data_IF_631048699531
#
_entry.id   IF_631048699531
#
_cell.length_a   1.000
_cell.length_b   1.000
_cell.length_c   1.000
_cell.angle_alpha   90.00
_cell.angle_beta   90.00
_cell.angle_gamma   90.00
#
_symmetry.space_group_name_H-M   'P 1'
#
loop_
_entity.id
_entity.type
_entity.pdbx_description
1 polymer ?
#
# COMPACT_ATOMS: atom_id res chain seq x y z
N UNK A 1 23.47 5.86 -18.53
CA UNK A 1 22.58 5.69 -17.26
C UNK A 1 21.45 6.22 -17.60
N UNK A 2 20.17 6.09 -17.28
CA UNK A 2 19.05 6.75 -17.41
C UNK A 2 18.63 7.27 -16.44
N UNK A 3 18.70 8.80 -16.06
CA UNK A 3 18.22 10.00 -15.27
C UNK A 3 16.84 9.14 -14.30
N UNK A 4 17.14 8.67 -13.34
CA UNK A 4 15.71 8.62 -12.91
C UNK A 4 15.38 9.72 -12.29
N UNK A 5 13.61 10.00 -12.55
CA UNK A 5 13.12 11.41 -12.22
C UNK A 5 12.80 11.11 -10.38
N UNK A 6 12.61 12.40 -10.36
CA UNK A 6 12.51 12.49 -8.79
C UNK A 6 10.93 11.55 -8.04
N UNK A 7 10.23 11.77 -9.13
CA UNK A 7 8.83 11.09 -9.40
C UNK A 7 8.76 9.32 -8.66
N UNK A 8 10.17 8.92 -9.58
CA UNK A 8 10.25 7.43 -9.43
C UNK A 8 10.74 7.10 -8.39
N UNK A 9 11.65 8.04 -7.67
CA UNK A 9 12.62 8.08 -6.30
C UNK A 9 11.63 7.66 -5.98
N UNK A 10 10.58 8.16 -5.23
CA UNK A 10 9.72 8.80 -4.59
C UNK A 10 8.64 7.18 -4.71
N UNK A 11 8.37 7.09 -5.97
CA UNK A 11 7.34 5.70 -6.23
C UNK A 11 8.36 4.62 -5.58
N UNK A 12 9.68 4.55 -5.89
CA UNK A 12 10.26 3.31 -5.52
C UNK A 12 10.73 3.21 -3.90
N UNK A 13 10.86 4.16 -3.32
CA UNK A 13 10.97 4.37 -1.90
C UNK A 13 9.61 4.00 -1.02
N UNK A 14 8.50 4.32 -1.31
CA UNK A 14 7.35 4.13 -0.92
C UNK A 14 7.52 2.51 -1.15
N UNK A 15 7.66 1.95 -2.24
CA UNK A 15 7.82 0.29 -2.55
C UNK A 15 8.09 -0.45 -1.69
N UNK A 16 9.78 0.62 -1.32
CA UNK A 16 10.24 0.09 -0.15
C UNK A 16 9.98 -0.18 1.26
N UNK A 17 9.15 0.79 1.34
CA UNK A 17 8.65 1.02 2.68
C UNK A 17 7.81 -0.09 2.91
N UNK A 18 6.77 -0.32 1.82
CA UNK A 18 5.75 -1.48 1.63
C UNK A 18 6.73 -2.74 1.77
N UNK A 19 8.11 -2.94 1.19
CA UNK A 19 8.33 -4.36 1.01
C UNK A 19 9.23 -4.42 2.72
N UNK A 20 9.51 -3.99 3.26
CA UNK A 20 10.46 -3.55 4.24
C UNK A 20 9.69 -4.00 5.51
N UNK A 21 7.86 -2.93 5.53
CA UNK A 21 7.08 -3.46 6.56
C UNK A 21 6.49 -4.56 6.30
N UNK A 22 6.27 -5.69 5.34
CA UNK A 22 5.84 -6.79 4.92
C UNK A 22 7.04 -8.14 5.38
N UNK A 23 8.52 -7.59 5.02
CA UNK A 23 9.28 -8.16 5.39
C UNK A 23 9.15 -8.65 6.84
N UNK A 24 9.61 -7.14 7.89
CA UNK A 24 9.22 -7.12 9.07
C UNK A 24 8.39 -8.16 9.85
N UNK A 25 6.73 -7.49 9.43
CA UNK A 25 5.86 -8.35 9.71
C UNK A 25 5.83 -10.03 9.04
N UNK A 26 6.31 -10.04 8.30
CA UNK A 26 6.45 -11.78 7.56
C UNK A 26 7.58 -12.61 9.23
N UNK A 27 8.69 -12.21 9.13
CA UNK A 27 9.52 -12.51 10.39
C UNK A 27 9.30 -12.56 11.57
N UNK A 28 7.82 -11.48 12.48
CA UNK A 28 7.77 -11.58 13.42
C UNK A 28 6.28 -13.04 13.56
N UNK A 29 5.68 -12.88 12.21
CA UNK A 29 4.29 -13.71 12.34
C UNK A 29 5.46 -15.32 12.54
N UNK A 30 6.69 -15.25 11.89
CA UNK A 30 7.19 -16.70 11.50
C UNK A 30 7.77 -17.20 12.66
N UNK A 31 8.30 -16.69 13.62
CA UNK A 31 9.37 -15.99 14.76
C UNK A 31 8.55 -16.62 16.42
N UNK A 32 7.81 -16.20 15.80
CA UNK A 32 7.17 -15.69 17.12
C UNK A 32 5.47 -16.56 17.64
N UNK A 33 4.87 -17.26 16.16
CA UNK A 33 3.71 -17.60 16.31
C UNK A 33 3.98 -19.40 15.75
N UNK A 34 3.41 -20.15 16.90
CA UNK A 34 3.20 -21.80 16.23
C UNK A 34 1.95 -22.19 15.73
N UNK A 35 0.89 -21.60 14.80
CA UNK A 35 0.11 -21.47 14.56
C UNK A 35 -0.61 -21.42 13.63
N UNK A 36 -1.74 -21.64 13.04
CA UNK A 36 -2.31 -20.82 12.47
C UNK A 36 -3.32 -19.31 12.83
N UNK A 37 -2.99 -18.12 12.53
CA UNK A 37 -3.16 -17.26 13.13
C UNK A 37 -3.88 -16.17 12.36
N UNK A 38 -5.03 -15.22 12.72
CA UNK A 38 -5.39 -14.30 12.57
C UNK A 38 -5.12 -13.64 11.13
N UNK A 39 -3.50 -12.92 12.22
CA UNK A 39 -2.58 -12.32 11.19
C UNK A 39 -1.90 -12.86 9.94
N UNK A 40 -2.07 -13.60 9.45
CA UNK A 40 -1.46 -14.35 7.98
C UNK A 40 -2.54 -13.53 7.16
N UNK A 41 -3.70 -13.21 7.71
CA UNK A 41 -4.59 -12.27 6.80
C UNK A 41 -4.13 -11.05 6.27
N UNK A 42 -3.40 -10.52 7.61
CA UNK A 42 -2.96 -9.18 7.58
C UNK A 42 -1.69 -9.06 6.62
N UNK A 43 -1.23 -10.44 6.65
CA UNK A 43 0.32 -10.23 5.68
C UNK A 43 -0.27 -10.40 4.23
N UNK A 44 -1.52 -11.16 3.64
CA UNK A 44 -2.20 -10.97 2.56
C UNK A 44 -2.42 -9.81 2.29
N UNK A 45 -3.32 -8.75 3.23
CA UNK A 45 -3.89 -7.76 2.82
C UNK A 45 -2.27 -6.79 2.33
N UNK A 46 -1.45 -6.65 3.02
CA UNK A 46 -0.09 -6.09 3.03
C UNK A 46 0.94 -6.43 1.93
N UNK A 47 0.44 -7.78 1.48
CA UNK A 47 0.85 -7.63 -0.07
C UNK A 47 0.05 -7.48 -0.81
N UNK A 48 -1.13 -7.62 -0.99
CA UNK A 48 -2.22 -7.09 -1.88
C UNK A 48 -2.02 -5.62 -2.09
N UNK A 49 -1.56 -4.71 -0.82
CA UNK A 49 -1.13 -3.57 -1.02
C UNK A 49 -0.11 -2.80 -2.05
N UNK A 50 1.29 -3.89 -1.27
CA UNK A 50 2.35 -3.65 -2.14
C UNK A 50 2.35 -4.23 -3.50
N UNK A 51 1.46 -5.11 -4.01
CA UNK A 51 1.55 -5.28 -4.88
C UNK A 51 0.41 -4.19 -6.18
N UNK A 52 -0.42 -3.83 -5.44
CA UNK A 52 -1.31 -2.47 -5.68
C UNK A 52 0.01 -1.00 -6.14
N UNK A 53 0.80 -0.56 -5.26
CA UNK A 53 1.56 0.20 -4.96
C UNK A 53 2.43 0.06 -6.59
N UNK A 54 3.12 -1.40 -6.61
CA UNK A 54 3.92 -1.67 -8.04
C UNK A 54 3.19 -1.61 -9.28
N UNK A 55 1.91 -1.75 -8.97
CA UNK A 55 1.50 -1.66 -10.48
C UNK A 55 1.12 -0.07 -10.35
N UNK A 56 1.02 0.61 -9.93
CA UNK A 56 1.61 2.02 -9.84
C UNK A 56 3.16 2.57 -10.19
N UNK A 57 4.03 2.14 -9.99
CA UNK A 57 5.13 1.77 -10.07
C UNK A 57 5.62 1.07 -11.65
N UNK A 58 4.84 0.54 -12.26
CA UNK A 58 4.68 0.31 -13.93
C UNK A 58 4.04 1.12 -14.93
N UNK A 59 3.50 1.78 -14.30
CA UNK A 59 2.31 2.92 -15.05
C UNK A 59 1.03 2.54 -15.26
N UNK A 60 0.92 1.75 -14.39
CA UNK A 60 -1.13 1.12 -14.73
C UNK A 60 -1.73 2.24 -13.62
N UNK A 61 -3.04 2.73 -14.33
CA UNK A 61 -3.45 3.35 -13.86
C UNK A 61 -4.84 2.40 -13.16
N UNK A 62 -5.45 1.23 -13.64
CA UNK A 62 -6.00 0.81 -13.07
C UNK A 62 -5.33 0.41 -11.22
N UNK A 63 -4.16 0.14 -11.40
CA UNK A 63 -3.93 -0.20 -10.05
C UNK A 63 -4.17 0.86 -8.83
N UNK A 64 -4.05 2.34 -9.16
CA UNK A 64 -3.89 3.50 -8.32
C UNK A 64 -5.74 3.31 -8.45
N UNK A 65 -6.43 2.89 -8.89
CA UNK A 65 -7.91 2.86 -8.88
C UNK A 65 -8.13 1.70 -7.60
N UNK A 66 -7.54 0.79 -8.23
CA UNK A 66 -7.42 -0.80 -7.19
C UNK A 66 -6.64 0.06 -5.69
N UNK A 67 -5.87 0.68 -5.38
CA UNK A 67 -5.23 1.04 -4.19
C UNK A 67 -5.88 2.05 -3.73
N UNK A 68 -6.52 3.07 -4.36
CA UNK A 68 -7.48 3.82 -3.49
C UNK A 68 -8.65 3.18 -3.19
N UNK A 69 -9.24 2.44 -3.64
CA UNK A 69 -10.54 1.29 -3.17
C UNK A 69 -9.76 0.59 -1.85
N UNK A 70 -8.56 -0.28 -2.39
CA UNK A 70 -8.24 -1.00 -1.06
C UNK A 70 -7.87 0.75 0.34
N UNK A 71 -7.50 1.45 -0.04
CA UNK A 71 -7.36 2.30 1.55
C UNK A 71 -8.83 2.84 1.86
N UNK A 72 -9.63 2.78 1.36
CA UNK A 72 -11.31 2.78 1.47
C UNK A 72 -11.24 2.06 2.48
N UNK A 73 -11.35 0.81 1.67
CA UNK A 73 -11.88 -0.38 2.41
C UNK A 73 -11.50 -0.54 3.79
N UNK A 74 -9.63 -0.22 3.89
CA UNK A 74 -9.24 -0.17 5.23
C UNK A 74 -9.46 1.00 6.48
N UNK A 75 -9.80 1.97 5.80
CA UNK A 75 -10.56 2.68 6.73
C UNK A 75 -12.07 2.69 7.05
N UNK A 76 -13.09 2.07 6.51
CA UNK A 76 -14.04 1.45 6.86
C UNK A 76 -13.67 0.53 7.50
N UNK A 77 -13.06 -0.55 7.24
CA UNK A 77 -12.80 -1.72 8.53
C UNK A 77 -12.10 -0.72 9.92
N UNK A 78 -11.63 0.44 9.91
CA UNK A 78 -11.62 0.77 10.82
C UNK A 78 -12.23 1.54 11.68
N UNK A 79 -12.90 2.29 11.04
CA UNK A 79 -13.88 3.39 11.31
C UNK A 79 -15.23 2.37 11.90
N UNK A 80 -15.65 1.48 11.22
CA UNK A 80 -16.73 0.61 11.30
C UNK A 80 -17.00 -0.68 12.04
N UNK A 81 -15.79 -1.74 12.07
CA UNK A 81 -15.15 -2.68 12.01
C UNK A 81 -14.14 -2.85 13.25
N UNK A 82 -13.69 -1.09 14.16
CA UNK A 82 -12.89 -1.46 14.72
C UNK A 82 -12.70 -1.85 15.81
N UNK A 83 -13.70 -2.25 16.86
CA UNK A 83 -14.31 -3.68 17.67
C UNK A 83 -14.37 -4.70 17.41
N UNK A 84 -13.86 -5.27 16.34
CA UNK A 84 -13.90 -6.30 16.25
C UNK A 84 -12.54 -7.16 15.30
N UNK A 85 -12.38 -8.53 15.73
CA UNK A 85 -11.51 -8.54 14.99
C UNK A 85 -11.06 -8.48 13.36
N UNK A 86 -12.65 -8.52 12.63
CA UNK A 86 -12.17 -7.80 11.19
C UNK A 86 -11.41 -6.91 11.02
N UNK A 87 -12.10 -5.57 12.21
CA UNK A 87 -11.14 -4.26 12.03
C UNK A 87 -10.09 -3.91 12.47
N UNK A 88 -9.97 -5.12 13.72
CA UNK A 88 -7.92 -4.97 14.24
C UNK A 88 -6.87 -5.85 13.04
N UNK A 89 -7.46 -6.58 12.20
CA UNK A 89 -6.54 -7.51 11.25
C UNK A 89 -6.46 -6.60 9.99
N UNK A 90 -7.72 -5.67 9.47
CA UNK A 90 -7.98 -5.57 8.17
C UNK A 90 -7.69 -3.81 8.37
N UNK A 91 -8.30 -3.24 9.38
CA UNK A 91 -8.00 -1.67 9.45
C UNK A 91 -6.88 -0.95 9.83
N UNK A 92 -5.94 -1.96 9.64
CA UNK A 92 -4.47 -1.57 10.65
C UNK A 92 -2.86 -1.88 9.49
N UNK A 93 -3.34 -2.41 8.16
CA UNK A 93 -2.62 -3.08 7.34
C UNK A 93 -1.41 -2.47 7.00
N UNK A 94 -1.64 -0.80 7.03
CA UNK A 94 -0.67 -0.18 6.42
C UNK A 94 -1.15 1.31 7.00
N UNK A 95 -2.72 1.72 7.78
CA UNK A 95 -2.75 3.05 8.11
C UNK A 95 -1.74 3.12 8.98
N UNK A 96 -1.82 4.12 9.04
CA UNK A 96 -2.40 5.72 8.32
C UNK A 96 -1.09 6.02 6.84
N UNK A 97 0.01 5.56 6.75
CA UNK A 97 0.71 5.64 5.59
C UNK A 97 0.05 5.66 4.60
N UNK A 98 -0.49 4.81 4.32
CA UNK A 98 -1.20 4.79 3.22
C UNK A 98 -2.24 5.70 2.44
N UNK A 99 -2.60 6.56 3.37
CA UNK A 99 -3.34 7.81 2.74
C UNK A 99 -2.96 9.20 2.61
N UNK A 100 -1.63 9.01 3.37
CA UNK A 100 -0.42 9.94 2.70
C UNK A 100 0.36 9.55 1.30
N UNK A 101 0.16 8.31 1.07
CA UNK A 101 0.88 7.59 -0.31
C UNK A 101 -0.27 8.13 -1.31
N UNK A 102 -1.57 8.06 -1.21
CA UNK A 102 -2.29 7.80 -2.15
C UNK A 102 -2.96 9.48 -2.22
N UNK A 103 -2.08 10.22 -1.48
CA UNK A 103 -2.01 12.06 -1.36
C UNK A 103 -0.71 12.14 -2.42
N UNK A 104 0.11 11.74 -2.26
CA UNK A 104 1.09 12.09 -2.73
C UNK A 104 1.17 11.34 -4.51
N UNK A 105 0.22 9.78 -4.98
CA UNK A 105 -0.15 9.71 -6.14
C UNK A 105 -1.40 10.49 -6.74
N UNK A 106 -1.81 11.38 -5.91
CA UNK A 106 -3.21 12.42 -6.29
C UNK A 106 -2.08 13.66 -6.91
N UNK A 107 -1.17 13.75 -6.37
CA UNK A 107 -0.38 15.21 -6.79
C UNK A 107 0.97 15.11 -7.68
N UNK A 108 1.32 13.88 -7.74
CA UNK A 108 2.26 13.02 -9.09
C UNK A 108 1.45 12.78 -9.93
N UNK A 109 0.10 12.64 -9.90
CA UNK A 109 -0.60 11.91 -10.87
C UNK A 109 -0.09 12.07 -12.28
N UNK A 110 -0.16 13.08 -12.85
CA UNK A 110 0.12 13.71 -14.08
C UNK A 110 1.54 13.29 -14.70
N UNK A 111 2.53 13.42 -13.41
CA UNK A 111 3.79 12.67 -13.52
C UNK A 111 3.84 11.41 -13.73
N UNK A 112 3.56 10.62 -13.21
CA UNK A 112 3.53 9.30 -12.99
C UNK A 112 3.02 8.69 -14.49
N UNK A 113 1.77 9.32 -14.80
CA UNK A 113 1.37 8.65 -16.28
C UNK A 113 1.55 9.56 -17.47
N UNK A 114 3.13 10.37 -16.93
CA UNK A 114 3.74 10.76 -18.30
C UNK A 114 2.74 12.08 -19.24
N UNK A 115 1.45 12.15 -18.11
CA UNK A 115 0.13 12.86 -19.40
C UNK A 115 0.53 14.56 -19.15
N UNK A 116 1.04 15.05 -20.78
CA UNK A 116 1.26 16.59 -20.69
C UNK A 116 0.04 17.23 -20.42
N UNK A 117 0.73 18.40 -19.56
CA UNK A 117 -0.31 19.08 -19.38
C UNK A 117 -1.13 19.79 -20.32
N UNK A 118 -2.47 19.38 -21.03
CA UNK A 118 -2.85 20.75 -21.93
C UNK A 118 -2.92 21.79 -21.69
N UNK A 119 -1.90 22.65 -21.91
CA UNK A 119 -1.86 24.03 -21.96
C UNK A 119 -2.15 24.25 -23.27
#
# INVERSE_FOLDING_TARGET
MKNISNTQIILYAILLFHLFIFGHASYLLFSDFTGFNFQYFRLVGMLIFTLAWLGICLKKRIFTLIYFSLIVLELMAKMFFGSLIFGEVIGDIFFPADVLFIGVVIILYKQIFNERSSA
#
